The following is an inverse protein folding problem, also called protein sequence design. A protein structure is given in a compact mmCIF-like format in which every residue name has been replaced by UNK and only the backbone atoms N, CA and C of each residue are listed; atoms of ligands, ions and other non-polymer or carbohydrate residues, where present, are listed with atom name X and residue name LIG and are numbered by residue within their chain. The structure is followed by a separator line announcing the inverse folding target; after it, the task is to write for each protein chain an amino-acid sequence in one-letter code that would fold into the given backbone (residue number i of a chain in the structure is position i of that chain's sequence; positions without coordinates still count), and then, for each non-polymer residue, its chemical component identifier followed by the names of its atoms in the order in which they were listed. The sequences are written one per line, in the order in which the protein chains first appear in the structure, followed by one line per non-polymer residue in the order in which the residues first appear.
data_IF_280196301123
#
_entry.id   IF_280196301123
#
_cell.length_a   1.000
_cell.length_b   1.000
_cell.length_c   1.000
_cell.angle_alpha   90.00
_cell.angle_beta   90.00
_cell.angle_gamma   90.00
#
_symmetry.space_group_name_H-M   'P 1'
#
loop_
_entity.id
_entity.type
_entity.pdbx_description
1 polymer ?
#
# COMPACT_ATOMS: atom_id res chain seq x y z
N UNK A 1 0.43 5.37 -9.76
CA UNK A 1 1.14 4.25 -10.03
C UNK A 1 1.55 3.46 -8.56
N UNK A 2 1.62 1.92 -8.46
CA UNK A 2 2.19 1.67 -7.17
C UNK A 2 3.47 1.30 -7.31
N UNK A 3 4.71 1.81 -7.06
CA UNK A 3 5.76 1.55 -7.38
C UNK A 3 6.29 0.10 -7.23
N UNK A 4 5.88 -0.30 -5.52
CA UNK A 4 5.70 -1.77 -5.26
C UNK A 4 5.02 -2.86 -6.53
N UNK A 5 4.09 -2.54 -6.74
CA UNK A 5 3.25 -3.65 -7.80
C UNK A 5 4.13 -3.35 -8.69
N UNK A 6 4.93 -2.48 -9.43
CA UNK A 6 5.52 -2.68 -11.04
C UNK A 6 6.82 -3.47 -10.31
N UNK A 7 7.46 -3.15 -9.24
CA UNK A 7 8.87 -3.72 -8.42
C UNK A 7 8.22 -5.49 -8.32
N UNK A 8 7.10 -5.92 -8.05
CA UNK A 8 6.49 -7.36 -7.89
C UNK A 8 6.94 -8.07 -9.08
N UNK A 9 6.14 -7.29 -10.08
CA UNK A 9 5.91 -7.96 -11.55
C UNK A 9 7.29 -8.07 -11.98
N UNK A 10 8.22 -7.16 -12.03
CA UNK A 10 9.85 -7.05 -12.77
C UNK A 10 10.74 -7.96 -11.54
N UNK A 11 10.55 -8.14 -10.83
CA UNK A 11 11.26 -9.25 -9.98
C UNK A 11 10.83 -10.75 -10.09
N UNK A 12 9.48 -10.85 -10.95
CA UNK A 12 8.90 -11.99 -11.03
C UNK A 12 9.50 -12.38 -12.60
N UNK A 13 9.41 -11.32 -13.64
CA UNK A 13 9.99 -11.60 -14.79
C UNK A 13 11.46 -12.11 -14.83
N UNK A 14 12.33 -11.37 -13.98
CA UNK A 14 13.98 -11.28 -13.49
C UNK A 14 14.08 -12.55 -13.47
N UNK A 15 13.90 -13.07 -12.28
CA UNK A 15 13.59 -14.21 -12.07
C UNK A 15 13.53 -15.13 -12.90
N UNK A 16 12.23 -15.43 -13.46
CA UNK A 16 12.41 -16.42 -14.83
C UNK A 16 13.19 -16.09 -15.90
N UNK A 17 13.46 -14.68 -15.94
CA UNK A 17 14.49 -14.90 -17.24
C UNK A 17 16.00 -15.19 -16.52
N UNK A 18 16.27 -14.89 -15.51
CA UNK A 18 17.39 -15.78 -15.05
C UNK A 18 17.71 -16.99 -14.12
N UNK A 19 16.64 -18.00 -13.94
CA UNK A 19 16.84 -19.03 -13.47
C UNK A 19 15.77 -19.93 -14.24
N UNK A 20 14.89 -19.44 -15.12
CA UNK A 20 13.86 -20.44 -15.95
C UNK A 20 13.01 -20.78 -14.80
N UNK A 21 12.73 -20.38 -14.09
CA UNK A 21 11.73 -20.43 -12.72
C UNK A 21 11.02 -19.42 -12.27
N UNK A 22 9.41 -19.92 -12.18
CA UNK A 22 8.24 -18.60 -11.58
C UNK A 22 8.03 -18.87 -10.37
N UNK A 23 8.19 -18.01 -9.67
CA UNK A 23 7.83 -17.35 -8.17
C UNK A 23 6.02 -16.51 -8.13
N UNK A 24 5.33 -17.23 -7.02
CA UNK A 24 4.03 -16.94 -7.43
C UNK A 24 3.79 -15.10 -6.37
N UNK A 25 4.77 -14.54 -5.32
CA UNK A 25 5.03 -13.74 -5.10
C UNK A 25 5.87 -13.08 -4.42
N UNK A 26 6.40 -11.53 -4.16
CA UNK A 26 7.32 -11.65 -3.54
C UNK A 26 7.48 -10.87 -2.33
N UNK A 27 7.86 -11.20 -1.81
CA UNK A 27 8.08 -10.26 -0.28
C UNK A 27 8.79 -8.74 0.05
N UNK A 28 7.79 -8.11 0.57
CA UNK A 28 9.02 -6.69 1.08
C UNK A 28 8.61 -6.11 2.06
N UNK A 29 9.83 -5.46 2.54
CA UNK A 29 10.24 -5.13 3.93
C UNK A 29 10.05 -3.37 3.40
N UNK A 30 10.10 -2.76 4.48
CA UNK A 30 10.65 -1.21 4.42
C UNK A 30 12.35 -1.33 4.31
N UNK A 31 13.11 -0.38 4.06
CA UNK A 31 14.75 -0.52 4.15
C UNK A 31 14.77 -0.17 5.71
N UNK A 32 15.90 -1.14 6.39
CA UNK A 32 16.38 -0.49 7.71
C UNK A 32 17.27 0.32 7.33
N UNK A 33 17.28 1.23 8.39
CA UNK A 33 17.87 2.74 8.64
C UNK A 33 19.37 2.73 8.62
N UNK A 34 19.92 1.83 8.67
CA UNK A 34 21.70 2.12 8.83
C UNK A 34 22.04 1.30 7.04
N UNK A 35 21.02 0.97 6.01
CA UNK A 35 21.12 0.56 4.84
C UNK A 35 20.38 1.77 3.79
N UNK A 36 21.28 2.20 2.94
CA UNK A 36 20.96 2.85 1.69
C UNK A 36 19.61 2.07 1.20
N UNK A 37 18.80 2.67 0.46
CA UNK A 37 17.42 2.04 -0.07
C UNK A 37 16.32 2.79 0.71
N UNK A 38 15.06 2.43 0.00
CA UNK A 38 13.91 2.85 0.11
C UNK A 38 12.61 1.33 0.41
N UNK A 39 12.97 0.57 -0.55
CA UNK A 39 12.03 -0.89 -0.59
C UNK A 39 13.05 -1.89 -0.63
N UNK A 40 13.07 -2.82 0.48
CA UNK A 40 13.70 -3.68 0.49
C UNK A 40 12.63 -5.35 0.14
N UNK A 41 13.80 -6.08 -0.83
CA UNK A 41 12.81 -7.06 -1.75
C UNK A 41 13.93 -8.43 -0.49
N UNK A 42 12.88 -9.44 -0.33
CA UNK A 42 13.15 -10.39 0.57
C UNK A 42 13.81 -11.17 0.02
N UNK A 43 14.92 -11.39 -0.49
CA UNK A 43 15.70 -13.20 -1.21
C UNK A 43 15.34 -14.61 -0.49
N UNK A 44 15.18 -15.01 0.88
CA UNK A 44 14.93 -15.76 1.53
C UNK A 44 13.44 -16.57 0.79
N UNK A 45 12.29 -16.53 0.69
CA UNK A 45 11.41 -16.80 -0.11
C UNK A 45 11.68 -17.51 -1.56
N UNK A 46 12.68 -16.77 -1.99
CA UNK A 46 12.89 -17.42 -3.76
C UNK A 46 13.86 -18.81 -3.31
N UNK A 47 14.66 -19.08 -2.11
CA UNK A 47 15.46 -20.04 -2.40
C UNK A 47 14.18 -21.50 -2.15
N UNK A 48 13.26 -21.48 -2.14
CA UNK A 48 12.30 -22.57 -1.96
C UNK A 48 12.33 -22.88 -3.60
N UNK A 49 12.61 -22.01 -4.59
CA UNK A 49 12.04 -21.98 -6.41
C UNK A 49 13.44 -22.48 -6.47
N UNK A 50 14.47 -21.83 -6.14
CA UNK A 50 16.11 -21.67 -6.74
C UNK A 50 16.87 -21.79 -5.55
N UNK A 51 18.12 -22.69 -5.50
CA UNK A 51 18.21 -23.19 -4.38
C UNK A 51 20.18 -22.69 -4.90
N UNK A 52 20.43 -21.69 -3.83
CA UNK A 52 21.67 -20.47 -4.07
C UNK A 52 22.09 -19.94 -3.15
N UNK A 53 23.14 -18.95 -3.14
CA UNK A 53 23.73 -18.11 -2.24
C UNK A 53 22.39 -17.08 -2.24
N UNK A 54 21.62 -16.61 -0.99
CA UNK A 54 20.55 -15.59 -1.46
C UNK A 54 21.24 -14.33 -1.80
N UNK A 55 22.84 -14.30 -1.30
CA UNK A 55 22.99 -12.31 -1.67
C UNK A 55 23.72 -12.78 -3.23
N UNK A 56 23.98 -13.88 -4.12
CA UNK A 56 23.99 -13.58 -5.53
C UNK A 56 22.81 -13.92 -6.26
N UNK A 57 22.05 -14.09 -5.71
CA UNK A 57 20.48 -14.10 -6.52
C UNK A 57 20.10 -12.52 -6.37
N UNK A 58 20.30 -12.05 -5.03
CA UNK A 58 20.13 -10.70 -4.96
C UNK A 58 20.54 -9.71 -5.98
N UNK A 59 21.97 -9.89 -5.81
CA UNK A 59 23.37 -9.28 -7.06
C UNK A 59 22.33 -9.45 -8.59
N UNK A 60 22.29 -10.90 -8.53
CA UNK A 60 21.73 -10.96 -10.02
C UNK A 60 20.35 -10.32 -10.51
N UNK A 61 19.72 -10.26 -9.44
CA UNK A 61 17.93 -9.39 -9.59
C UNK A 61 17.77 -7.91 -9.54
N UNK A 62 18.70 -7.53 -8.45
CA UNK A 62 19.25 -6.14 -8.22
C UNK A 62 20.05 -5.09 -10.03
N UNK A 63 20.94 -6.30 -10.29
CA UNK A 63 21.45 -5.82 -11.80
C UNK A 63 20.45 -5.69 -12.77
N UNK A 64 19.34 -6.76 -12.73
CA UNK A 64 18.31 -7.20 -13.79
C UNK A 64 17.36 -5.64 -13.63
N UNK A 65 17.11 -5.43 -12.15
CA UNK A 65 16.27 -4.33 -11.86
C UNK A 65 16.40 -3.49 -12.25
N UNK A 66 17.93 -2.40 -12.14
CA UNK A 66 18.36 -1.39 -12.32
C UNK A 66 18.14 -1.27 -13.80
N UNK A 67 18.41 -2.40 -14.43
CA UNK A 67 18.74 -1.96 -16.13
C UNK A 67 17.32 -2.19 -16.55
N UNK A 68 16.15 -2.88 -16.15
CA UNK A 68 15.07 -3.16 -16.72
C UNK A 68 13.49 -2.31 -15.95
N UNK A 69 13.89 -1.20 -14.80
CA UNK A 69 13.45 -0.26 -14.44
C UNK A 69 13.89 1.08 -14.26
N UNK A 70 13.34 1.19 -14.64
CA UNK A 70 13.93 2.98 -15.15
C UNK A 70 13.21 3.99 -13.40
N UNK A 71 12.71 3.51 -12.98
CA UNK A 71 12.12 3.90 -11.21
C UNK A 71 13.02 3.79 -10.23
N UNK A 72 14.21 2.90 -10.39
CA UNK A 72 15.29 2.03 -9.53
C UNK A 72 16.32 2.64 -10.00
N UNK A 73 17.30 3.17 -9.17
CA UNK A 73 18.50 4.16 -9.71
C UNK A 73 19.80 3.37 -9.31
N UNK A 74 19.99 2.64 -7.97
CA UNK A 74 20.43 1.85 -7.37
C UNK A 74 20.12 0.71 -6.60
N UNK A 75 21.26 -0.37 -6.18
CA UNK A 75 20.63 -1.28 -4.98
C UNK A 75 22.18 -1.50 -4.39
N UNK A 76 21.70 -2.33 -3.17
CA UNK A 76 22.88 -2.61 -2.58
C UNK A 76 22.01 -4.39 -1.76
N UNK A 77 22.94 -5.40 -1.63
CA UNK A 77 22.35 -6.46 -1.29
C UNK A 77 23.17 -6.84 0.28
N UNK A 78 22.52 -6.98 1.45
CA UNK A 78 23.06 -7.45 2.80
C UNK A 78 22.25 -8.49 3.28
N UNK A 79 23.17 -9.53 3.47
CA UNK A 79 22.90 -10.69 3.94
C UNK A 79 21.26 -11.43 3.28
N UNK A 80 21.19 -11.33 1.75
CA UNK A 80 19.60 -12.00 1.54
C UNK A 80 18.78 -10.51 1.39
N UNK A 81 19.14 -9.56 1.65
CA UNK A 81 17.95 -7.98 1.20
C UNK A 81 18.56 -7.75 0.40
N UNK A 82 17.36 -7.49 -0.63
CA UNK A 82 17.71 -6.52 -1.85
C UNK A 82 17.36 -5.42 -1.67
N UNK A 83 17.85 -4.55 -1.23
CA UNK A 83 17.38 -3.18 -0.87
C UNK A 83 17.95 -2.12 -2.47
N UNK A 84 16.61 -1.39 -2.79
CA UNK A 84 16.16 -0.85 -3.64
C UNK A 84 16.15 0.86 -3.71
N UNK A 85 17.09 1.59 -4.27
CA UNK A 85 17.13 2.71 -4.13
C UNK A 85 15.86 3.27 -5.50
N UNK A 86 14.86 4.11 -4.93
CA UNK A 86 13.91 4.47 -5.65
C UNK A 86 14.37 6.07 -6.59
N UNK A 87 13.70 6.53 -7.31
CA UNK A 87 14.13 7.50 -8.13
C UNK A 87 12.86 8.14 -7.19
N UNK A 88 13.86 10.19 -7.21
CA UNK A 88 12.93 10.76 -6.07
C UNK A 88 11.50 11.20 -7.27
N UNK A 89 11.41 11.04 -8.61
CA UNK A 89 11.03 11.99 -9.16
C UNK A 89 9.83 10.63 -9.00
N UNK A 90 9.60 9.39 -8.95
CA UNK A 90 8.78 8.22 -8.26
C UNK A 90 7.20 8.78 -7.32
N UNK A 91 8.29 9.85 -5.83
CA UNK A 91 7.54 10.66 -5.15
C UNK A 91 6.90 11.70 -5.33
N UNK A 92 7.92 12.63 -5.87
CA UNK A 92 7.32 13.51 -6.09
C UNK A 92 6.10 14.41 -7.37
N UNK A 93 6.19 13.08 -8.48
CA UNK A 93 5.24 12.88 -9.23
C UNK A 93 3.67 12.00 -8.63
N UNK A 94 3.85 11.23 -7.46
CA UNK A 94 2.66 10.65 -7.18
C UNK A 94 2.39 11.85 -6.05
N UNK A 95 3.17 12.36 -5.18
CA UNK A 95 2.81 13.97 -4.31
C UNK A 95 1.73 14.88 -5.50
N UNK A 96 2.18 15.03 -6.36
CA UNK A 96 1.39 15.70 -7.46
C UNK A 96 -0.33 15.68 -8.06
N UNK A 97 0.62 14.08 -8.13
CA UNK A 97 -1.01 13.29 -8.70
C UNK A 97 -1.88 13.23 -7.09
N UNK A 98 -1.62 13.40 -6.40
CA UNK A 98 -2.33 13.06 -4.88
C UNK A 98 -2.86 14.94 -4.43
N UNK A 99 -2.03 15.72 -4.91
CA UNK A 99 -2.38 16.78 -4.30
C UNK A 99 -3.27 17.65 -5.34
N UNK A 100 -3.20 17.26 -6.74
CA UNK A 100 -4.33 17.92 -7.85
C UNK A 100 -5.50 17.15 -7.85
N UNK A 101 -5.97 16.05 -6.69
CA UNK A 101 -7.05 14.74 -6.87
C UNK A 101 -7.32 15.48 -5.73
N UNK A 102 -8.51 16.51 -5.62
CA UNK A 102 -9.09 16.49 -4.01
C UNK A 102 -10.16 15.28 -3.62
N UNK A 103 -10.26 14.45 -4.60
CA UNK A 103 -10.87 13.04 -3.84
C UNK A 103 -9.69 12.12 -4.00
N UNK A 104 -8.39 12.48 -3.82
CA UNK A 104 -7.61 11.35 -3.49
C UNK A 104 -7.80 10.69 -2.04
N UNK A 105 -7.99 9.25 -2.42
CA UNK A 105 -8.06 8.42 -1.19
C UNK A 105 -9.72 7.65 -0.98
N UNK A 106 -10.61 8.21 -2.07
CA UNK A 106 -11.66 8.06 -1.99
C UNK A 106 -12.16 6.87 -3.25
N UNK A 107 -12.63 6.04 -2.49
CA UNK A 107 -13.03 4.78 -3.48
C UNK A 107 -14.52 5.60 -4.58
N UNK A 108 -14.66 5.55 -5.43
CA UNK A 108 -16.09 5.61 -6.29
C UNK A 108 -17.22 4.41 -5.41
N UNK A 109 -18.53 4.80 -5.19
CA UNK A 109 -19.27 3.97 -4.65
C UNK A 109 -19.62 3.05 -5.80
N UNK A 110 -19.83 1.88 -5.19
CA UNK A 110 -20.10 0.57 -5.84
C UNK A 110 -21.60 0.47 -5.83
N UNK A 111 -22.73 0.68 -7.04
CA UNK A 111 -24.14 0.76 -7.01
C UNK A 111 -24.62 -0.79 -7.06
N UNK A 112 -23.98 -2.00 -7.18
CA UNK A 112 -24.29 -3.31 -6.49
C UNK A 112 -24.09 -3.80 -5.32
N UNK A 113 -23.76 -3.30 -4.78
CA UNK A 113 -23.20 -3.57 -2.72
C UNK A 113 -24.28 -3.15 -2.42
N UNK A 114 -25.13 -3.53 -1.09
CA UNK A 114 -25.97 -3.36 -0.11
C UNK A 114 -25.18 -1.37 0.55
N UNK A 115 -26.39 -0.89 0.86
CA UNK A 115 -25.57 0.31 1.67
C UNK A 115 -25.97 -0.21 2.99
N UNK A 116 -24.74 0.73 3.77
CA UNK A 116 -24.76 0.59 4.95
C UNK A 116 -25.37 1.82 6.10
N UNK A 117 -25.65 1.66 7.16
CA UNK A 117 -26.65 2.29 7.65
C UNK A 117 -25.77 2.51 8.98
N UNK A 118 -25.43 4.32 9.39
CA UNK A 118 -24.49 4.33 10.60
C UNK A 118 -26.05 5.16 11.21
N UNK A 119 -26.46 4.82 12.29
CA UNK A 119 -27.11 5.33 13.26
C UNK A 119 -26.21 6.30 14.29
N UNK A 120 -26.75 7.53 14.25
CA UNK A 120 -25.84 8.43 15.58
C UNK A 120 -26.45 9.62 16.26
N UNK A 121 -26.45 10.28 16.95
CA UNK A 121 -27.06 11.53 17.29
C UNK A 121 -28.57 11.22 17.21
N UNK A 122 -28.57 10.48 18.27
CA UNK A 122 -30.54 9.78 18.93
C UNK A 122 -30.40 10.08 20.34
N UNK A 123 -30.35 11.51 20.75
CA UNK A 123 -30.40 11.30 22.29
C UNK A 123 -31.64 11.09 23.03
N UNK A 124 -32.17 10.99 24.04
CA UNK A 124 -33.20 10.86 24.64
C UNK A 124 -33.41 12.96 25.15
N UNK A 125 -34.41 12.75 24.88
CA UNK A 125 -35.39 14.15 24.67
C UNK A 125 -35.59 14.25 25.57
N UNK A 126 -35.42 14.22 26.89
CA UNK A 126 -36.18 14.58 28.03
C UNK A 126 -35.26 15.09 28.70
N UNK A 127 -33.24 14.78 28.34
CA UNK A 127 -33.26 15.03 29.13
C UNK A 127 -31.65 16.42 28.38
N UNK A 128 -31.32 17.60 28.96
CA UNK A 128 -30.19 18.29 28.38
C UNK A 128 -28.97 17.23 27.73
N UNK A 129 -28.74 18.15 26.68
CA UNK A 129 -27.51 17.60 26.07
C UNK A 129 -26.40 17.73 26.93
N UNK A 130 -25.31 16.77 26.69
CA UNK A 130 -24.03 16.98 27.63
C UNK A 130 -22.61 16.67 26.28
N UNK A 131 -21.70 16.80 26.82
CA UNK A 131 -20.20 15.96 26.22
C UNK A 131 -20.25 14.93 25.58
N UNK A 132 -20.39 14.13 26.21
CA UNK A 132 -21.41 12.62 25.73
C UNK A 132 -21.88 12.77 24.61
N UNK A 133 -23.02 13.19 24.17
CA UNK A 133 -23.77 13.17 23.17
C UNK A 133 -22.74 14.07 22.08
N UNK A 134 -22.13 15.06 22.08
CA UNK A 134 -20.86 15.56 21.39
C UNK A 134 -20.39 14.96 20.82
N UNK A 135 -19.48 13.63 21.76
CA UNK A 135 -18.32 12.50 20.98
C UNK A 135 -19.36 11.68 20.66
N UNK A 136 -20.74 11.16 20.61
CA UNK A 136 -21.08 10.21 19.63
C UNK A 136 -21.72 10.27 18.70
N UNK A 137 -21.47 11.89 18.40
CA UNK A 137 -21.99 12.30 16.93
C UNK A 137 -21.15 12.57 16.45
N UNK A 138 -19.93 13.16 16.69
CA UNK A 138 -18.85 12.87 15.88
C UNK A 138 -17.67 11.53 15.78
N UNK A 139 -18.29 10.92 16.76
CA UNK A 139 -17.54 9.58 16.03
C UNK A 139 -18.79 8.81 15.24
N UNK A 140 -19.81 8.94 15.69
CA UNK A 140 -20.91 8.65 14.33
C UNK A 140 -20.60 8.88 12.94
N UNK A 141 -20.56 10.49 13.17
CA UNK A 141 -20.19 11.05 11.48
C UNK A 141 -18.75 10.67 10.66
N UNK A 142 -17.88 10.61 12.04
CA UNK A 142 -16.55 10.25 11.28
C UNK A 142 -16.51 8.92 10.63
N UNK A 143 -17.02 8.22 10.94
CA UNK A 143 -17.20 6.23 10.97
C UNK A 143 -18.16 6.21 9.68
N UNK A 144 -19.16 6.94 9.50
CA UNK A 144 -20.15 6.78 8.23
C UNK A 144 -19.09 7.99 6.86
N UNK A 145 -18.65 8.74 7.18
CA UNK A 145 -17.62 9.46 6.38
C UNK A 145 -16.18 8.07 5.79
N UNK A 146 -15.43 7.84 6.77
CA UNK A 146 -14.61 6.73 6.39
C UNK A 146 -15.22 5.50 5.81
N UNK A 147 -16.34 5.45 6.11
CA UNK A 147 -16.72 3.63 5.10
C UNK A 147 -17.62 4.50 3.93
N UNK A 148 -17.65 5.56 3.67
CA UNK A 148 -18.21 6.28 2.31
C UNK A 148 -17.18 6.41 1.70
N UNK A 149 -15.78 7.03 2.15
CA UNK A 149 -14.68 6.97 1.60
C UNK A 149 -14.25 5.64 1.21
N UNK A 150 -14.48 4.69 1.41
CA UNK A 150 -14.20 3.15 1.12
C UNK A 150 -15.10 2.97 0.17
N UNK A 151 -15.63 3.37 -0.51
CA UNK A 151 -16.74 2.83 -1.77
C UNK A 151 -18.06 2.39 -1.66
N UNK A 152 -18.62 2.54 0.02
CA UNK A 152 -19.47 2.31 -0.06
C UNK A 152 -20.56 3.19 0.14
N UNK A 153 -22.17 2.78 -0.01
CA UNK A 153 -22.97 4.02 -0.17
C UNK A 153 -23.55 3.65 1.37
N UNK A 154 -23.60 5.06 1.86
CA UNK A 154 -23.97 4.98 3.68
C UNK A 154 -25.29 6.14 4.13
N UNK A 155 -26.12 5.55 4.82
CA UNK A 155 -26.93 6.80 5.07
C UNK A 155 -26.88 6.68 6.76
N UNK A 156 -26.87 7.97 6.93
CA UNK A 156 -26.97 8.37 8.22
C UNK A 156 -27.69 8.78 9.01
N UNK A 157 -28.64 7.99 9.87
CA UNK A 157 -30.04 7.87 10.35
C UNK A 157 -29.76 8.37 12.19
N UNK A 158 -30.65 9.07 12.60
CA UNK A 158 -31.30 9.03 13.79
C UNK A 158 -33.38 8.55 14.21
N UNK A 159 -32.49 8.19 15.32
CA UNK A 159 -34.41 8.14 16.12
C UNK A 159 -34.49 9.28 16.65
N UNK A 160 -35.84 9.94 16.33
CA UNK A 160 -36.49 10.96 17.25
C UNK A 160 -37.41 10.50 18.18
#
# INVERSE_FOLDING_TARGET
MNIQNTIETKVKEGFLALYTVEIPSVEFQATRKEFEGDITVVVFPMLRYKKGNPVQIGEDLGKYLVTNVKEITNYNVVKGFLNLVIEDSVYTNFFNEAYANAAFGFIKPRTDEKAVMVEYSSPNTNKPLHLGHVRNNLLGYSVAEIIKASGKNVYKTQII
#
